data_IF_300476605267
#
_entry.id   IF_300476605267
#
_cell.length_a   1.000
_cell.length_b   1.000
_cell.length_c   1.000
_cell.angle_alpha   90.00
_cell.angle_beta   90.00
_cell.angle_gamma   90.00
#
_symmetry.space_group_name_H-M   'P 1'
#
loop_
_entity.id
_entity.type
_entity.pdbx_description
1 polymer ?
#
# COMPACT_ATOMS: atom_id res chain seq x y z
N UNK A 1 -7.88 12.48 -43.61
CA UNK A 1 -7.18 11.52 -43.51
C UNK A 1 -5.84 10.83 -43.33
N UNK A 2 -5.04 12.03 -43.78
CA UNK A 2 -3.55 12.05 -43.46
C UNK A 2 -3.27 12.07 -41.81
N UNK A 3 -3.74 13.51 -41.62
CA UNK A 3 -3.98 13.83 -40.32
C UNK A 3 -3.93 13.31 -39.45
N UNK A 4 -5.12 11.95 -39.34
CA UNK A 4 -5.37 11.38 -38.05
C UNK A 4 -3.89 10.69 -38.26
N UNK A 5 -3.41 10.27 -39.20
CA UNK A 5 -2.53 9.11 -38.90
C UNK A 5 -0.93 9.63 -38.18
N UNK A 6 -0.82 10.86 -38.34
CA UNK A 6 0.75 11.38 -37.77
C UNK A 6 0.44 11.62 -35.85
N UNK A 7 -0.95 11.58 -35.91
CA UNK A 7 -1.23 11.80 -33.83
C UNK A 7 -0.69 10.52 -33.41
N UNK A 8 -1.43 9.34 -33.94
CA UNK A 8 -0.74 7.89 -33.60
C UNK A 8 0.67 7.71 -33.19
N UNK A 9 1.72 8.66 -33.97
CA UNK A 9 3.19 7.88 -34.16
C UNK A 9 3.66 9.01 -32.93
N UNK A 10 3.10 10.24 -32.20
CA UNK A 10 3.72 10.81 -31.64
C UNK A 10 3.70 10.67 -30.02
N UNK A 11 3.07 9.35 -29.76
CA UNK A 11 2.71 9.00 -28.20
C UNK A 11 4.14 7.89 -28.36
N UNK A 12 5.09 8.24 -27.96
CA UNK A 12 6.20 6.95 -27.23
C UNK A 12 5.29 5.81 -26.21
N UNK A 13 5.16 4.82 -26.18
CA UNK A 13 4.60 4.06 -25.71
C UNK A 13 5.11 3.97 -24.73
N UNK A 14 4.54 4.68 -23.55
CA UNK A 14 5.33 4.59 -21.88
C UNK A 14 5.46 3.44 -21.79
N UNK A 15 6.94 3.50 -21.64
CA UNK A 15 7.50 2.29 -21.22
C UNK A 15 7.18 2.13 -19.47
N UNK A 16 6.20 1.80 -19.26
CA UNK A 16 6.03 1.38 -17.76
C UNK A 16 6.70 0.82 -17.18
N UNK A 17 7.54 1.09 -16.28
CA UNK A 17 7.92 0.34 -15.51
C UNK A 17 7.36 -0.80 -14.41
N UNK A 18 7.34 -1.54 -14.70
CA UNK A 18 7.04 -2.55 -13.94
C UNK A 18 7.71 -2.90 -12.51
N UNK A 19 6.74 -2.53 -11.61
CA UNK A 19 7.31 -2.76 -10.32
C UNK A 19 7.05 -4.05 -9.60
N UNK A 20 8.01 -4.89 -9.35
CA UNK A 20 7.82 -5.80 -8.38
C UNK A 20 6.71 -5.72 -7.12
N UNK A 21 5.89 -6.82 -6.88
CA UNK A 21 5.43 -6.82 -5.82
C UNK A 21 6.51 -6.62 -4.53
N UNK A 22 5.99 -6.38 -3.45
CA UNK A 22 6.53 -6.07 -2.04
C UNK A 22 6.83 -7.30 -1.31
N UNK A 23 5.67 -8.12 -1.88
CA UNK A 23 5.62 -9.98 -1.50
C UNK A 23 4.41 -10.58 -1.87
N UNK A 24 4.50 -11.62 -2.04
CA UNK A 24 3.60 -12.77 -3.18
C UNK A 24 1.92 -12.62 -1.93
N UNK A 25 2.27 -12.84 -0.59
CA UNK A 25 1.41 -13.05 -0.01
C UNK A 25 0.75 -11.86 1.11
N UNK A 26 -0.49 -11.64 1.25
CA UNK A 26 -0.69 -10.99 2.09
C UNK A 26 -2.00 -11.20 3.30
N UNK A 27 -1.73 -10.80 4.73
CA UNK A 27 -2.91 -11.23 5.74
C UNK A 27 -3.55 -9.78 5.83
N UNK A 28 -5.37 -10.03 5.56
CA UNK A 28 -5.94 -9.35 6.10
C UNK A 28 -7.05 -9.55 6.89
N UNK A 29 -8.08 -8.12 7.58
CA UNK A 29 -9.24 -8.76 8.28
C UNK A 29 -10.11 -9.78 7.87
N UNK A 30 -10.58 -9.02 6.54
CA UNK A 30 -11.53 -10.14 5.31
C UNK A 30 -10.74 -10.14 3.95
N UNK A 31 -11.33 -10.66 3.52
CA UNK A 31 -11.24 -11.12 1.93
C UNK A 31 -10.44 -9.84 0.70
N UNK A 32 -11.56 -8.77 1.47
CA UNK A 32 -11.02 -7.74 0.35
C UNK A 32 -10.69 -6.43 0.89
N UNK A 33 -9.84 -7.25 2.12
CA UNK A 33 -8.80 -6.13 3.12
C UNK A 33 -9.64 -4.77 3.34
N UNK A 34 -10.72 -4.41 3.17
CA UNK A 34 -11.65 -3.03 3.33
C UNK A 34 -11.73 -3.33 5.02
N UNK A 35 -11.11 -3.60 6.10
CA UNK A 35 -11.61 -3.33 7.38
C UNK A 35 -10.12 -3.42 8.26
N UNK A 36 -10.07 -2.63 9.17
CA UNK A 36 -8.87 -2.30 9.87
C UNK A 36 -8.63 -3.65 10.69
N UNK A 37 -7.20 -4.57 10.35
CA UNK A 37 -6.64 -5.27 11.25
C UNK A 37 -6.25 -4.57 12.74
N UNK A 38 -6.10 -3.88 13.06
CA UNK A 38 -5.26 -3.01 13.86
C UNK A 38 -4.77 -1.46 13.91
N UNK A 39 -5.05 -0.71 15.31
CA UNK A 39 -4.05 0.53 15.25
C UNK A 39 -2.59 0.37 15.64
N UNK A 40 -1.99 1.04 14.78
CA UNK A 40 -0.33 1.08 15.37
C UNK A 40 0.09 2.60 15.31
N UNK A 41 1.30 2.85 16.63
CA UNK A 41 1.98 4.03 16.73
C UNK A 41 3.50 3.76 16.16
N UNK A 42 3.57 4.85 15.73
CA UNK A 42 4.58 5.61 14.89
C UNK A 42 5.96 5.52 16.26
N UNK A 43 6.79 4.88 16.10
CA UNK A 43 8.28 5.02 17.33
C UNK A 43 9.28 5.69 16.83
N UNK A 44 9.40 6.14 15.41
CA UNK A 44 10.47 6.97 14.70
C UNK A 44 10.00 7.89 13.64
N UNK A 45 10.36 8.77 12.81
CA UNK A 45 10.40 9.43 11.40
C UNK A 45 10.47 8.16 10.70
N UNK A 46 9.58 8.19 9.52
CA UNK A 46 9.74 6.93 8.23
C UNK A 46 9.31 8.14 7.16
N UNK A 47 10.80 8.00 6.07
CA UNK A 47 10.72 8.83 5.22
C UNK A 47 10.98 7.50 3.77
N UNK A 48 9.47 8.07 3.20
CA UNK A 48 9.16 6.79 2.12
C UNK A 48 10.27 7.18 1.06
N UNK A 49 10.69 5.84 0.35
CA UNK A 49 11.87 5.78 -0.16
C UNK A 49 10.67 5.55 -1.99
N UNK A 50 9.92 5.61 -1.96
CA UNK A 50 9.15 5.82 -3.21
C UNK A 50 7.52 5.67 -3.17
N UNK A 51 6.69 5.95 -3.92
CA UNK A 51 5.29 6.58 -3.94
C UNK A 51 4.44 5.29 -3.31
N UNK A 52 5.20 3.90 -3.09
CA UNK A 52 4.63 2.76 -2.75
C UNK A 52 4.30 3.30 -0.93
N UNK A 53 5.33 3.92 -0.61
CA UNK A 53 5.26 3.99 0.96
C UNK A 53 4.98 5.33 1.32
N UNK A 54 4.68 5.21 2.74
CA UNK A 54 3.83 6.72 3.15
C UNK A 54 4.87 7.40 4.19
N UNK A 55 5.19 8.68 4.29
CA UNK A 55 6.31 9.06 5.33
C UNK A 55 5.40 8.87 7.01
N UNK A 56 6.04 8.44 7.90
CA UNK A 56 5.35 8.33 9.26
C UNK A 56 6.78 9.81 10.25
N UNK A 57 5.59 9.89 11.06
CA UNK A 57 6.17 10.72 12.07
C UNK A 57 5.89 10.37 13.22
N UNK A 58 7.13 10.75 14.03
CA UNK A 58 6.94 9.38 15.87
C UNK A 58 5.53 10.39 16.44
N UNK A 59 5.28 9.28 17.00
CA UNK A 59 3.84 9.56 17.92
C UNK A 59 2.57 9.24 16.85
N UNK A 60 2.60 9.36 15.35
CA UNK A 60 1.44 9.18 14.30
C UNK A 60 0.45 7.89 15.06
N UNK A 61 -1.02 8.04 15.01
CA UNK A 61 -1.42 6.28 15.05
C UNK A 61 -1.57 6.22 13.44
N UNK A 62 -1.77 4.91 13.35
CA UNK A 62 -2.20 4.37 12.03
C UNK A 62 -2.68 3.11 12.02
N UNK A 63 -4.00 3.61 10.98
CA UNK A 63 -4.43 2.07 10.77
C UNK A 63 -3.96 1.54 10.03
N UNK A 64 -3.74 -0.19 10.47
CA UNK A 64 -3.59 -1.12 9.63
C UNK A 64 -4.70 -1.54 8.94
N UNK A 65 -4.14 -1.81 7.16
CA UNK A 65 -4.98 -2.86 6.96
C UNK A 65 -4.88 -4.53 6.41
N UNK A 66 -3.35 -4.29 6.02
CA UNK A 66 -2.93 -5.14 5.95
C UNK A 66 -1.39 -5.66 6.21
N UNK A 67 -1.22 -6.82 6.77
CA UNK A 67 0.50 -7.40 6.85
C UNK A 67 1.18 -8.12 5.70
N UNK A 68 2.02 -7.51 4.49
CA UNK A 68 2.63 -8.60 3.88
C UNK A 68 3.83 -9.54 4.64
N UNK A 69 3.42 -10.84 4.09
CA UNK A 69 4.46 -12.13 4.40
C UNK A 69 5.60 -11.67 3.57
N UNK A 70 6.84 -11.53 4.20
CA UNK A 70 7.86 -11.31 2.82
C UNK A 70 8.39 -12.64 2.85
N UNK A 71 9.19 -12.35 1.52
CA UNK A 71 9.78 -13.81 0.85
C UNK A 71 10.69 -13.88 1.45
N UNK A 72 12.02 -14.71 1.33
CA UNK A 72 12.84 -15.40 2.25
C UNK A 72 13.87 -14.20 2.07
N UNK A 73 14.05 -13.27 3.22
CA UNK A 73 15.20 -12.59 3.44
C UNK A 73 14.73 -10.74 3.32
N UNK A 74 13.30 -10.57 2.72
CA UNK A 74 12.77 -9.65 2.45
C UNK A 74 12.25 -8.51 3.79
N UNK A 75 12.08 -6.95 3.79
CA UNK A 75 11.65 -6.80 4.56
C UNK A 75 10.30 -6.93 4.94
N UNK A 76 9.82 -6.52 6.33
CA UNK A 76 8.59 -7.08 6.70
C UNK A 76 7.73 -5.78 6.95
N UNK A 77 6.70 -5.45 5.94
CA UNK A 77 6.16 -4.27 5.52
C UNK A 77 4.80 -4.67 5.92
N UNK A 78 3.86 -3.61 6.65
CA UNK A 78 2.77 -3.31 6.53
C UNK A 78 2.07 -1.98 5.37
N UNK A 79 0.53 -2.05 5.60
CA UNK A 79 -0.19 -1.50 4.67
C UNK A 79 -1.44 -0.86 5.41
N UNK A 80 -0.84 0.62 5.37
CA UNK A 80 -1.78 1.43 6.13
C UNK A 80 -2.04 2.94 5.92
N UNK A 81 -2.93 3.71 6.69
CA UNK A 81 -3.23 5.12 6.45
C UNK A 81 -2.78 5.74 7.87
N UNK A 82 -2.10 6.69 8.34
CA UNK A 82 -2.06 7.56 9.01
C UNK A 82 -2.94 8.48 9.48
N UNK A 83 -3.62 8.29 10.67
CA UNK A 83 -4.84 8.96 11.46
C UNK A 83 -4.56 10.87 11.31
N UNK A 84 -5.28 11.13 10.48
CA UNK A 84 -5.94 12.81 10.19
C UNK A 84 -6.21 13.46 11.57
N UNK A 85 -5.52 14.00 12.74
CA UNK A 85 -6.60 15.11 13.23
C UNK A 85 -7.58 16.24 12.66
N UNK A 86 -7.18 16.82 11.08
CA UNK A 86 -7.87 18.31 10.55
C UNK A 86 -9.37 17.22 9.78
N UNK A 87 -9.16 15.90 9.52
CA UNK A 87 -10.07 15.28 8.72
C UNK A 87 -10.50 14.35 9.56
N UNK A 88 -11.18 13.90 10.44
CA UNK A 88 -11.43 12.84 11.13
C UNK A 88 -12.22 11.64 9.99
N UNK A 89 -12.99 12.33 9.02
CA UNK A 89 -14.02 11.55 8.24
C UNK A 89 -13.32 11.31 7.01
N UNK A 90 -11.81 11.96 6.80
CA UNK A 90 -10.80 11.40 5.70
C UNK A 90 -10.02 10.64 5.44
N UNK A 91 -9.78 9.41 5.26
CA UNK A 91 -9.06 8.83 5.38
C UNK A 91 -7.91 9.03 4.62
N UNK A 92 -6.54 8.90 5.09
CA UNK A 92 -5.05 9.35 4.82
C UNK A 92 -4.98 8.81 3.41
N UNK A 93 -3.63 9.12 2.74
CA UNK A 93 -3.54 8.64 2.29
C UNK A 93 -2.66 7.03 2.40
N UNK A 94 -3.48 5.79 1.79
CA UNK A 94 -3.04 4.52 2.32
C UNK A 94 -1.34 4.05 1.24
N UNK A 95 -0.47 3.55 1.92
CA UNK A 95 0.81 3.20 1.60
C UNK A 95 1.12 2.30 2.47
N UNK A 96 2.70 2.07 1.82
CA UNK A 96 3.10 1.02 2.87
C UNK A 96 4.08 1.16 3.82
N UNK A 97 4.71 0.56 5.11
CA UNK A 97 5.47 1.20 5.88
C UNK A 97 6.25 -0.10 6.70
N UNK A 98 7.65 -0.11 6.92
CA UNK A 98 8.10 -1.03 7.49
C UNK A 98 7.67 -1.24 9.21
N UNK A 99 6.93 -2.49 9.41
CA UNK A 99 6.68 -2.69 10.74
C UNK A 99 7.47 -2.57 11.86
N UNK A 100 8.89 -2.77 11.81
CA UNK A 100 9.78 -2.25 13.00
C UNK A 100 9.58 -1.07 13.23
N UNK A 101 9.11 0.38 12.15
CA UNK A 101 9.19 1.81 12.83
C UNK A 101 7.73 1.87 13.72
N UNK A 102 6.91 0.74 13.69
CA UNK A 102 5.05 0.99 14.74
C UNK A 102 5.02 -0.03 15.97
N UNK A 103 4.86 0.19 16.89
CA UNK A 103 3.89 -0.45 17.81
C UNK A 103 2.55 -0.62 18.11
N UNK A 104 2.27 -2.01 17.54
CA UNK A 104 1.16 -2.11 17.86
C UNK A 104 0.22 -2.07 18.78
N UNK A 105 -1.06 -0.55 18.90
CA UNK A 105 -1.77 -0.83 20.18
C UNK A 105 -2.88 -1.38 20.48
N UNK A 106 -3.42 -1.60 19.55
CA UNK A 106 -4.99 -1.99 19.35
C UNK A 106 -5.47 -3.29 18.40
N UNK A 107 -5.89 -4.26 18.29
CA UNK A 107 -6.04 -5.40 17.50
C UNK A 107 -7.80 -4.75 17.77
N UNK A 108 -7.92 -4.94 16.26
CA UNK A 108 -9.11 -4.26 15.90
C UNK A 108 -9.97 -5.91 15.62
N UNK A 109 -9.54 -6.80 15.04
CA UNK A 109 -10.00 -8.08 14.10
C UNK A 109 -8.63 -9.31 14.85
N UNK A 110 -9.23 -10.09 15.61
CA UNK A 110 -8.03 -11.40 15.34
C UNK A 110 -8.27 -12.63 14.28
N UNK A 111 -9.84 -12.30 13.73
CA UNK A 111 -9.61 -13.50 12.59
C UNK A 111 -9.57 -12.36 11.80
N UNK A 112 -8.12 -13.18 10.62
CA UNK A 112 -7.27 -13.04 9.71
C UNK A 112 -7.64 -13.64 8.34
N UNK A 113 -7.29 -13.24 7.47
CA UNK A 113 -7.05 -14.64 6.46
C UNK A 113 -6.27 -13.87 5.29
N UNK A 114 -5.28 -15.13 5.09
CA UNK A 114 -3.97 -14.97 4.10
C UNK A 114 -4.88 -15.11 2.98
N UNK A 115 -3.94 -13.96 2.13
CA UNK A 115 -4.48 -14.42 0.41
C UNK A 115 -2.92 -13.74 -0.31
N UNK A 116 -3.37 -14.25 -2.05
CA UNK A 116 -2.30 -13.98 -3.14
C UNK A 116 -2.38 -12.41 -2.56
N UNK A 117 -1.39 -11.30 -2.98
CA UNK A 117 -1.15 -10.04 -3.39
C UNK A 117 -1.59 -9.67 -4.54
N UNK A 118 -2.40 -9.21 -5.40
CA UNK A 118 -3.46 -8.67 -6.31
C UNK A 118 -2.17 -7.30 -6.97
N UNK A 119 -1.43 -7.74 -8.38
CA UNK A 119 -0.85 -6.45 -8.83
C UNK A 119 -2.37 -5.90 -9.28
N UNK A 120 -3.01 -4.44 -9.13
CA UNK A 120 -3.44 -3.69 -9.76
C UNK A 120 -3.36 -3.73 -11.07
N UNK A 121 -3.66 -4.42 -11.95
CA UNK A 121 -3.28 -4.47 -13.49
C UNK A 121 -4.55 -3.58 -14.01
N UNK A 122 -4.41 -2.45 -13.70
CA UNK A 122 -5.49 -1.39 -14.81
C UNK A 122 -5.13 -1.58 -16.17
N UNK A 123 -4.17 -1.95 -16.72
CA UNK A 123 -3.76 -2.39 -18.14
C UNK A 123 -3.91 -3.76 -18.61
N UNK A 124 -4.52 -4.67 -18.03
CA UNK A 124 -4.52 -6.08 -18.86
C UNK A 124 -5.91 -5.87 -19.27
N UNK A 125 -7.15 -4.75 -19.65
CA UNK A 125 -8.32 -5.07 -19.89
C UNK A 125 -8.25 -3.90 -21.19
N UNK A 126 -7.38 -3.46 -21.79
CA UNK A 126 -6.84 -2.53 -23.22
C UNK A 126 -5.46 -3.56 -23.84
N UNK A 127 -5.93 -4.86 -23.99
CA UNK A 127 -5.40 -5.46 -25.16
C UNK A 127 -6.17 -6.72 -25.51
#
# INVERSE_FOLDING_TARGET
VVLILFFGYLFPSANAVFMDKLAERKICADKHCSHVISAAQALEDYIASDCRFINLKKGQMIYVYSKLKPADGAGVFWSGSVYGERYVDQMGIIGYFPSNHVNETQIFRKKTTEMATTVSRLFLFFF
#
